data_IF_202965828957
#
_entry.id   IF_202965828957
#
_cell.length_a   1.000
_cell.length_b   1.000
_cell.length_c   1.000
_cell.angle_alpha   90.00
_cell.angle_beta   90.00
_cell.angle_gamma   90.00
#
_symmetry.space_group_name_H-M   'P 1'
#
loop_
_entity.id
_entity.type
_entity.pdbx_description
1 polymer ?
#
# COMPACT_ATOMS: atom_id res chain seq x y z
N UNK A 1 -6.59 10.93 -4.53
CA UNK A 1 -6.20 11.77 -3.26
C UNK A 1 -4.66 10.83 -2.76
N UNK A 2 -3.64 11.09 -3.23
CA UNK A 2 -2.45 10.29 -3.09
C UNK A 2 -1.87 10.03 -1.47
N UNK A 3 -1.75 9.21 -1.55
CA UNK A 3 -1.15 8.11 -0.17
C UNK A 3 0.51 8.77 -0.12
N UNK A 4 0.78 9.54 -0.18
CA UNK A 4 2.29 9.87 -0.19
C UNK A 4 3.26 9.54 1.01
N UNK A 5 2.36 9.91 2.19
CA UNK A 5 2.80 9.67 3.22
C UNK A 5 3.51 7.92 4.00
N UNK A 6 2.52 7.06 3.39
CA UNK A 6 3.06 5.43 3.35
C UNK A 6 4.20 5.44 2.69
N UNK A 7 4.32 5.99 1.69
CA UNK A 7 5.81 5.43 0.86
C UNK A 7 6.97 5.61 1.25
N UNK A 8 7.39 6.66 2.55
CA UNK A 8 8.21 7.73 2.84
C UNK A 8 8.15 7.10 4.91
N UNK A 9 7.11 6.45 5.11
CA UNK A 9 7.61 5.85 6.36
C UNK A 9 7.88 4.34 6.71
N UNK A 10 7.96 3.43 5.62
CA UNK A 10 8.51 2.26 5.40
C UNK A 10 9.59 2.19 5.77
N UNK A 11 10.53 2.92 5.34
CA UNK A 11 12.18 3.22 5.88
C UNK A 11 12.13 3.24 7.15
N UNK A 12 11.83 3.32 8.18
CA UNK A 12 12.02 3.91 9.46
C UNK A 12 11.12 2.99 10.92
N UNK A 13 11.45 2.07 11.23
CA UNK A 13 11.29 1.56 12.61
C UNK A 13 10.50 0.08 12.85
N UNK A 14 10.59 -0.65 13.22
CA UNK A 14 10.32 -1.92 14.07
C UNK A 14 8.86 -2.77 14.15
N UNK A 15 7.92 -1.56 14.59
CA UNK A 15 6.51 -1.73 15.30
C UNK A 15 5.87 -0.31 15.92
N UNK A 16 4.80 -0.01 14.92
CA UNK A 16 4.08 0.99 15.47
C UNK A 16 2.81 1.11 15.29
N UNK A 17 1.93 1.43 15.95
CA UNK A 17 0.73 1.85 15.85
C UNK A 17 1.06 3.41 15.91
N UNK A 18 -0.24 4.00 15.08
CA UNK A 18 -0.55 5.38 14.55
C UNK A 18 -1.94 5.65 14.87
N UNK A 19 -2.53 6.94 15.44
CA UNK A 19 -4.00 7.53 15.50
C UNK A 19 -3.71 8.57 14.75
N UNK A 20 -4.45 8.83 13.45
CA UNK A 20 -4.36 10.06 12.82
C UNK A 20 -5.45 10.90 13.18
N UNK A 21 -6.02 11.89 13.40
CA UNK A 21 -7.28 12.92 13.26
C UNK A 21 -7.30 13.78 12.52
N UNK A 22 -8.19 13.81 11.22
CA UNK A 22 -7.91 14.94 10.24
C UNK A 22 -9.05 14.95 9.73
N UNK A 23 -9.42 16.68 10.58
CA UNK A 23 -10.99 16.88 10.33
C UNK A 23 -11.61 16.04 11.44
N UNK A 24 -13.31 15.46 10.22
CA UNK A 24 -14.00 14.72 10.78
C UNK A 24 -13.53 12.95 10.36
N UNK A 25 -12.25 12.80 10.06
CA UNK A 25 -11.62 11.59 9.61
C UNK A 25 -10.59 10.88 11.35
N UNK A 26 -11.16 9.48 11.67
CA UNK A 26 -10.66 9.48 12.71
C UNK A 26 -9.97 7.95 11.86
N UNK A 27 -8.40 7.94 11.74
CA UNK A 27 -7.60 6.15 11.23
C UNK A 27 -7.00 5.96 12.09
N UNK A 28 -6.92 4.49 12.35
CA UNK A 28 -6.26 3.75 13.37
C UNK A 28 -5.32 2.85 12.07
N UNK A 29 -3.69 3.16 12.45
CA UNK A 29 -3.07 2.37 11.29
C UNK A 29 -2.01 1.29 12.30
N UNK A 30 -1.80 0.13 12.25
CA UNK A 30 -0.57 -0.54 12.78
C UNK A 30 -0.23 -1.46 11.95
N UNK A 31 1.35 -1.44 12.11
CA UNK A 31 2.51 -1.88 11.05
C UNK A 31 3.34 -3.03 11.82
N UNK A 32 3.80 -3.83 11.45
CA UNK A 32 4.52 -4.31 11.92
C UNK A 32 5.44 -5.20 10.85
N UNK A 33 6.87 -4.70 11.26
CA UNK A 33 7.88 -5.40 10.80
C UNK A 33 8.14 -6.59 10.96
N UNK A 34 8.56 -7.60 10.28
CA UNK A 34 9.30 -8.77 10.57
C UNK A 34 10.52 -8.91 10.44
N UNK A 35 11.13 -9.96 10.68
CA UNK A 35 12.94 -9.93 10.55
C UNK A 35 13.02 -10.46 9.25
N UNK A 36 12.23 -11.18 8.80
CA UNK A 36 12.69 -11.86 7.32
C UNK A 36 12.05 -10.94 6.25
N UNK A 37 12.33 -9.62 6.56
CA UNK A 37 12.01 -8.25 5.21
C UNK A 37 10.60 -8.62 4.60
N UNK A 38 9.58 -9.13 5.20
CA UNK A 38 8.32 -8.91 5.03
C UNK A 38 8.10 -8.02 6.38
N UNK A 39 7.14 -7.15 5.82
CA UNK A 39 5.75 -6.54 6.67
C UNK A 39 4.80 -6.31 6.46
N UNK A 40 3.79 -6.68 7.79
CA UNK A 40 2.39 -6.24 7.66
C UNK A 40 1.60 -5.14 7.95
N UNK A 41 0.42 -4.25 7.40
CA UNK A 41 0.56 -3.38 7.72
C UNK A 41 -1.77 -3.51 7.95
N UNK A 42 -2.23 -2.72 8.80
CA UNK A 42 -3.69 -2.62 8.54
C UNK A 42 -3.67 -1.00 9.36
N UNK A 43 -5.10 -0.66 8.46
CA UNK A 43 -5.39 0.58 7.97
C UNK A 43 -6.94 0.76 8.07
N UNK A 44 -8.06 1.03 9.56
CA UNK A 44 -8.99 1.53 10.22
C UNK A 44 -8.78 2.87 10.03
N UNK A 45 -9.98 3.41 8.87
CA UNK A 45 -9.87 4.83 8.97
C UNK A 45 -11.79 5.31 8.92
N UNK A 46 -12.28 5.76 9.96
CA UNK A 46 -14.07 6.06 10.34
C UNK A 46 -13.95 7.52 9.65
N UNK A 47 -14.89 7.66 8.91
CA UNK A 47 -15.17 9.03 8.07
C UNK A 47 -15.93 9.82 8.88
N UNK A 48 -16.36 10.24 9.99
CA UNK A 48 -17.83 10.91 10.59
C UNK A 48 -18.72 11.54 9.98
N UNK A 49 -18.08 12.01 8.83
CA UNK A 49 -18.77 13.24 8.05
C UNK A 49 -19.77 12.48 7.14
N UNK A 50 -19.28 11.03 6.44
CA UNK A 50 -19.91 10.26 5.38
C UNK A 50 -20.07 8.65 5.98
N UNK A 51 -19.80 8.90 7.58
CA UNK A 51 -20.27 7.36 8.19
C UNK A 51 -19.80 6.02 7.67
N UNK A 52 -18.88 6.26 6.38
CA UNK A 52 -18.24 5.20 5.75
C UNK A 52 -17.02 4.71 6.82
N UNK A 53 -17.02 3.43 6.37
CA UNK A 53 -15.60 2.61 7.17
C UNK A 53 -14.93 2.11 6.20
N UNK A 54 -13.20 2.44 5.93
CA UNK A 54 -12.48 1.58 5.51
C UNK A 54 -11.93 1.06 6.33
N UNK A 55 -11.57 -0.26 6.02
CA UNK A 55 -10.69 -1.01 5.86
C UNK A 55 -9.54 -1.29 5.13
N UNK A 56 -8.31 -0.86 5.48
CA UNK A 56 -7.20 -1.32 4.51
C UNK A 56 -6.56 -2.08 5.47
N UNK A 57 -5.48 -3.46 4.64
CA UNK A 57 -4.66 -4.29 5.41
C UNK A 57 -4.17 -4.12 3.80
N UNK A 58 -2.08 -4.14 4.12
CA UNK A 58 -1.93 -4.34 3.13
C UNK A 58 -0.81 -4.90 3.80
N UNK A 59 0.05 -6.26 3.17
CA UNK A 59 1.67 -6.83 3.16
C UNK A 59 2.27 -6.26 1.98
N UNK A 60 3.71 -5.85 2.57
CA UNK A 60 4.71 -5.77 1.83
C UNK A 60 6.17 -7.22 2.08
N UNK A 61 6.16 -7.67 0.99
CA UNK A 61 7.68 -8.74 0.95
C UNK A 61 8.94 -8.84 0.32
N UNK A 62 9.53 -7.99 0.88
CA UNK A 62 10.90 -8.36 -0.04
C UNK A 62 11.22 -9.42 -0.12
N UNK A 63 11.57 -10.19 -1.77
CA UNK A 63 11.93 -11.11 -1.59
C UNK A 63 13.47 -10.94 -1.47
N UNK A 64 14.39 -10.31 -2.15
CA UNK A 64 15.46 -10.09 -2.38
C UNK A 64 15.76 -8.34 -2.00
N UNK A 65 17.44 -7.97 -1.86
CA UNK A 65 17.54 -6.60 -2.06
C UNK A 65 16.85 -5.80 -2.82
N UNK A 66 16.15 -6.53 -4.31
CA UNK A 66 16.59 -5.50 -5.58
C UNK A 66 14.89 -6.49 -5.61
N UNK A 67 13.82 -7.07 -4.95
CA UNK A 67 12.64 -7.28 -5.34
C UNK A 67 11.67 -7.33 -3.98
N UNK A 68 10.74 -6.20 -4.17
CA UNK A 68 9.61 -6.24 -3.43
C UNK A 68 9.14 -6.09 -4.02
N UNK A 69 7.55 -6.99 -3.19
CA UNK A 69 6.26 -7.16 -3.47
C UNK A 69 5.38 -6.32 -2.83
N UNK A 70 3.98 -5.77 -3.44
CA UNK A 70 3.36 -5.07 -2.08
C UNK A 70 1.88 -5.53 -2.61
N UNK A 71 1.00 -6.34 -1.60
CA UNK A 71 -0.10 -6.56 -1.70
C UNK A 71 -1.20 -5.56 -0.80
N UNK A 72 -2.15 -5.00 -1.17
CA UNK A 72 -3.04 -3.93 -0.80
C UNK A 72 -4.36 -4.51 -1.27
N UNK A 73 -5.19 -4.38 0.02
CA UNK A 73 -6.84 -5.10 -0.08
C UNK A 73 -7.50 -3.50 0.81
N UNK A 74 -8.82 -3.18 0.19
CA UNK A 74 -9.34 -2.17 0.52
C UNK A 74 -10.92 -3.01 1.05
N UNK A 75 -11.86 -2.43 1.71
CA UNK A 75 -13.14 -2.60 2.07
C UNK A 75 -13.73 -2.12 1.13
N UNK A 76 -13.68 -1.31 0.14
CA UNK A 76 -14.22 -0.83 -0.86
C UNK A 76 -14.17 -1.78 -2.07
N UNK A 77 -14.11 -2.86 -2.38
CA UNK A 77 -13.89 -4.41 -2.62
C UNK A 77 -12.58 -3.71 -4.06
N UNK A 78 -11.45 -2.79 -3.63
CA UNK A 78 -10.34 -2.21 -4.26
C UNK A 78 -9.07 -3.68 -4.17
N UNK A 79 -8.55 -4.42 -4.52
CA UNK A 79 -7.15 -5.18 -4.63
C UNK A 79 -6.03 -4.60 -5.59
N UNK A 80 -5.01 -4.03 -4.92
CA UNK A 80 -3.69 -3.30 -5.40
C UNK A 80 -2.94 -4.34 -5.09
N UNK A 81 -1.64 -4.71 -6.40
CA UNK A 81 -0.97 -5.45 -6.17
C UNK A 81 0.52 -4.62 -6.62
N UNK A 82 1.48 -4.51 -5.65
CA UNK A 82 2.78 -3.61 -6.41
C UNK A 82 3.99 -4.17 -6.88
N UNK A 83 4.48 -4.49 -7.84
CA UNK A 83 6.11 -5.43 -7.38
C UNK A 83 6.98 -4.58 -8.23
N UNK A 84 7.81 -3.96 -7.30
CA UNK A 84 9.11 -3.27 -7.34
C UNK A 84 10.50 -4.47 -7.65
N UNK A 85 10.84 -4.19 -8.92
CA UNK A 85 12.11 -5.39 -9.55
C UNK A 85 12.99 -4.25 -9.76
N UNK A 86 14.16 -3.96 -8.84
CA UNK A 86 15.45 -3.30 -9.32
C UNK A 86 15.98 -4.36 -10.25
N UNK A 87 16.44 -3.87 -11.77
CA UNK A 87 16.95 -4.75 -12.40
C UNK A 87 19.16 -4.38 -12.76
N UNK A 88 19.17 -3.34 -11.77
CA UNK A 88 20.11 -2.71 -11.53
C UNK A 88 20.60 -1.58 -10.39
N UNK A 89 21.17 -1.57 -9.07
CA UNK A 89 21.70 -0.46 -8.45
C UNK A 89 20.96 0.82 -8.98
N UNK A 90 21.04 1.12 -10.20
CA UNK A 90 20.34 2.46 -10.68
C UNK A 90 19.40 2.57 -11.60
N UNK A 91 18.52 1.37 -11.73
CA UNK A 91 17.40 1.26 -12.57
C UNK A 91 16.34 0.22 -11.66
N UNK A 92 15.32 1.25 -11.52
CA UNK A 92 14.35 0.58 -10.90
C UNK A 92 13.20 0.39 -11.83
N UNK A 93 12.27 -0.97 -11.65
CA UNK A 93 11.05 -0.74 -12.97
C UNK A 93 9.57 -1.15 -11.71
N UNK A 94 8.92 -1.03 -11.66
CA UNK A 94 7.65 -0.60 -10.78
C UNK A 94 6.43 -0.95 -11.47
N UNK A 95 6.14 -2.45 -11.61
CA UNK A 95 4.63 -2.35 -11.95
C UNK A 95 3.65 -2.30 -10.87
N UNK A 96 2.05 -1.83 -11.40
CA UNK A 96 1.10 -1.67 -9.99
C UNK A 96 -0.39 -1.99 -10.54
N UNK A 97 -0.78 -3.10 -10.12
CA UNK A 97 -2.34 -3.60 -10.77
C UNK A 97 -3.26 -3.51 -9.76
N UNK A 98 -4.39 -2.67 -10.09
CA UNK A 98 -5.42 -2.54 -9.41
C UNK A 98 -6.75 -2.59 -9.62
N UNK A 99 -7.32 -3.66 -8.39
CA UNK A 99 -8.57 -4.48 -9.52
C UNK A 99 -10.08 -3.83 -8.34
N UNK A 100 -10.20 -3.28 -9.60
CA UNK A 100 -11.88 -2.79 -8.54
C UNK A 100 -12.86 -3.89 -8.54
N UNK A 101 -13.74 -4.30 -7.44
CA UNK A 101 -14.87 -5.25 -7.82
C UNK A 101 -15.97 -4.75 -7.83
N UNK A 102 -16.38 -3.21 -7.81
CA UNK A 102 -17.52 -2.63 -7.50
C UNK A 102 -17.77 -2.77 -8.90
N UNK A 103 -18.91 -3.60 -8.96
CA UNK A 103 -20.56 -3.52 -9.51
C UNK A 103 -20.55 -3.46 -10.47
N UNK A 104 -19.97 -3.95 -11.61
CA UNK A 104 -19.97 -4.19 -13.41
C UNK A 104 -19.98 -5.43 -13.56
N UNK A 105 -20.62 -6.05 -14.52
CA UNK A 105 -19.96 -7.42 -15.54
C UNK A 105 -18.78 -7.43 -16.20
N UNK A 106 -17.82 -6.47 -16.33
CA UNK A 106 -16.49 -5.96 -16.35
C UNK A 106 -15.63 -5.25 -15.50
N UNK A 107 -15.03 -6.01 -13.99
CA UNK A 107 -14.14 -5.07 -13.52
C UNK A 107 -13.30 -4.52 -14.01
N UNK A 108 -13.21 -2.90 -14.16
CA UNK A 108 -12.00 -2.47 -14.19
C UNK A 108 -10.61 -2.46 -14.14
N UNK A 109 -9.79 -3.56 -14.56
CA UNK A 109 -8.26 -3.57 -14.32
C UNK A 109 -7.55 -2.22 -14.84
N UNK A 110 -6.92 -1.85 -13.73
CA UNK A 110 -5.95 -0.60 -14.04
C UNK A 110 -4.31 -1.14 -13.96
N UNK A 111 -4.13 -1.03 -15.01
CA UNK A 111 -1.90 -1.53 -15.06
C UNK A 111 -1.75 -0.42 -14.73
N UNK A 112 0.09 -0.31 -14.43
CA UNK A 112 0.66 0.74 -14.21
C UNK A 112 2.12 0.70 -14.48
N UNK A 113 2.91 0.73 -15.14
CA UNK A 113 4.48 0.63 -15.46
C UNK A 113 5.17 1.78 -14.94
N UNK A 114 5.78 2.12 -14.27
CA UNK A 114 7.13 3.19 -14.33
C UNK A 114 8.34 2.86 -14.21
N UNK A 115 9.36 3.28 -14.79
CA UNK A 115 11.08 2.83 -15.07
C UNK A 115 11.32 4.62 -13.93
N UNK A 116 12.19 3.94 -12.81
CA UNK A 116 12.96 5.05 -12.38
C UNK A 116 14.49 4.34 -12.40
N UNK A 117 14.95 5.87 -13.18
CA UNK A 117 16.61 5.67 -13.34
C UNK A 117 17.33 6.49 -12.17
N UNK A 118 18.07 6.27 -11.56
CA UNK A 118 19.33 6.76 -10.20
C UNK A 118 20.00 7.36 -11.35
N UNK A 119 20.76 8.70 -11.64
CA UNK A 119 21.66 9.33 -11.70
C UNK A 119 23.26 8.70 -10.95
#
# INVERSE_FOLDING_TARGET
MKMKGLRNFVKECRSRYMILIQGDTLAASYYQQLKNATAVGAELAHSFSSSANTLTVGTQIALDRLNTVKGRFNSNGIASVLIQHAWSPKSLITVSIEFNRHGEERAPIKFGLALALKR
#
